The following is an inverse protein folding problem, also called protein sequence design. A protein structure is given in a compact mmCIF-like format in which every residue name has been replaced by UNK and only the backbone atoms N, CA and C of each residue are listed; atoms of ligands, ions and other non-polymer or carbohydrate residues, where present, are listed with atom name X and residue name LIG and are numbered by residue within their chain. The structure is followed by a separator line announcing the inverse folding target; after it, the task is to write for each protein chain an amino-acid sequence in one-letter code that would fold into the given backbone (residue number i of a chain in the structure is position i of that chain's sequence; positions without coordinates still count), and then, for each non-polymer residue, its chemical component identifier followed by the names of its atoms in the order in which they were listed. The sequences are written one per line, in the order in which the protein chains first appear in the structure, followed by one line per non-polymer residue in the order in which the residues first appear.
data_IF_224607857183
#
_entry.id   IF_224607857183
#
_cell.length_a   1.000
_cell.length_b   1.000
_cell.length_c   1.000
_cell.angle_alpha   90.00
_cell.angle_beta   90.00
_cell.angle_gamma   90.00
#
_symmetry.space_group_name_H-M   'P 1'
#
loop_
_entity.id
_entity.type
_entity.pdbx_description
1 polymer ?
#
# COMPACT_ATOMS: atom_id res chain seq x y z
N UNK A 1 16.09 -41.07 -40.04
CA UNK A 1 15.83 -40.58 -38.89
C UNK A 1 15.11 -38.82 -39.67
N UNK A 2 13.68 -39.18 -38.79
CA UNK A 2 12.95 -38.07 -39.01
C UNK A 2 12.18 -37.19 -38.53
N UNK A 3 11.74 -35.63 -38.20
CA UNK A 3 12.17 -35.03 -36.36
C UNK A 3 10.51 -35.16 -35.74
N UNK A 4 10.72 -35.36 -34.85
CA UNK A 4 9.56 -34.90 -34.12
C UNK A 4 9.28 -33.51 -33.80
N UNK A 5 8.39 -32.82 -34.27
CA UNK A 5 7.88 -31.74 -33.86
C UNK A 5 6.58 -31.69 -32.73
N UNK A 6 6.99 -30.71 -31.36
CA UNK A 6 6.19 -30.68 -30.54
C UNK A 6 6.59 -29.16 -29.75
N UNK A 7 5.42 -28.38 -29.68
CA UNK A 7 6.13 -27.27 -29.38
C UNK A 7 5.63 -26.61 -27.87
N UNK A 8 6.97 -26.50 -27.28
CA UNK A 8 6.63 -25.93 -25.43
C UNK A 8 7.64 -25.03 -25.65
N UNK A 9 7.34 -24.11 -24.33
CA UNK A 9 8.56 -23.00 -23.76
C UNK A 9 8.60 -21.38 -24.49
N UNK A 10 7.71 -21.21 -24.55
CA UNK A 10 7.99 -19.17 -24.45
C UNK A 10 7.43 -18.70 -23.41
N UNK A 11 7.30 -19.58 -22.33
CA UNK A 11 6.47 -18.79 -20.98
C UNK A 11 7.77 -18.76 -19.55
N UNK A 12 8.76 -18.37 -20.05
CA UNK A 12 9.79 -18.51 -18.71
C UNK A 12 10.63 -17.48 -18.98
N UNK A 13 10.57 -16.72 -20.15
CA UNK A 13 11.61 -15.64 -20.24
C UNK A 13 11.30 -13.94 -19.39
N UNK A 14 9.97 -13.97 -19.90
CA UNK A 14 9.30 -12.73 -18.60
C UNK A 14 9.41 -12.73 -17.26
N UNK A 15 9.16 -13.53 -16.60
CA UNK A 15 8.88 -13.60 -15.41
C UNK A 15 10.19 -14.05 -14.64
N UNK A 16 11.32 -14.81 -15.37
CA UNK A 16 12.51 -14.51 -14.78
C UNK A 16 13.39 -12.99 -14.51
N UNK A 17 12.66 -12.88 -15.51
CA UNK A 17 13.60 -11.09 -16.23
C UNK A 17 12.87 -9.81 -15.22
N UNK A 18 11.73 -10.25 -15.03
CA UNK A 18 11.24 -9.29 -13.52
C UNK A 18 11.17 -9.58 -11.96
N UNK A 19 11.60 -10.69 -11.92
CA UNK A 19 12.47 -11.45 -10.46
C UNK A 19 14.04 -11.12 -10.08
N UNK A 20 14.86 -11.04 -10.99
CA UNK A 20 15.95 -10.82 -11.18
C UNK A 20 15.91 -8.82 -11.37
N UNK A 21 14.96 -8.22 -11.86
CA UNK A 21 14.94 -6.96 -12.01
C UNK A 21 14.50 -6.10 -10.29
N UNK A 22 14.28 -6.81 -9.08
CA UNK A 22 13.92 -6.34 -7.97
C UNK A 22 15.03 -6.81 -6.97
N UNK A 23 15.58 -7.62 -7.56
CA UNK A 23 17.19 -7.85 -6.72
C UNK A 23 18.54 -7.02 -6.83
N UNK A 24 18.41 -6.03 -8.06
CA UNK A 24 19.39 -5.40 -8.17
C UNK A 24 19.57 -3.87 -7.30
N UNK A 25 20.90 -3.47 -7.37
CA UNK A 25 21.32 -2.36 -6.26
C UNK A 25 20.15 -0.89 -6.71
N UNK A 26 19.45 0.46 -6.01
CA UNK A 26 18.59 1.15 -6.35
C UNK A 26 19.33 1.99 -7.43
N UNK A 27 20.56 2.36 -7.73
CA UNK A 27 21.24 3.42 -8.13
C UNK A 27 21.17 2.66 -9.65
N UNK A 28 21.02 1.31 -10.04
CA UNK A 28 20.94 0.53 -11.36
C UNK A 28 20.00 0.94 -12.04
N UNK A 29 19.03 1.36 -11.60
CA UNK A 29 17.20 1.66 -12.02
C UNK A 29 17.36 3.00 -12.44
N UNK A 30 17.64 3.49 -13.35
CA UNK A 30 16.75 4.98 -14.32
C UNK A 30 15.63 4.49 -13.70
N UNK A 31 14.72 5.91 -13.96
CA UNK A 31 13.44 5.98 -13.70
C UNK A 31 13.00 4.94 -15.06
N UNK A 32 12.79 3.68 -14.93
CA UNK A 32 12.10 2.84 -15.70
C UNK A 32 10.38 2.73 -15.47
N UNK A 33 9.98 3.19 -16.55
CA UNK A 33 8.50 2.81 -16.00
C UNK A 33 7.54 1.53 -15.78
N UNK A 34 8.47 0.92 -16.78
CA UNK A 34 8.11 -0.54 -16.29
C UNK A 34 7.90 -1.20 -14.93
N UNK A 35 8.94 -0.73 -14.54
CA UNK A 35 10.01 -0.66 -12.61
C UNK A 35 8.82 0.01 -12.16
N UNK A 36 8.46 1.34 -12.20
CA UNK A 36 7.58 1.80 -11.49
C UNK A 36 6.24 1.19 -11.35
N UNK A 37 5.74 0.76 -12.89
CA UNK A 37 4.53 -0.06 -12.75
C UNK A 37 4.50 -1.36 -11.98
N UNK A 38 5.38 -2.33 -11.99
CA UNK A 38 5.62 -3.45 -11.24
C UNK A 38 6.02 -3.10 -10.12
N UNK A 39 6.17 -1.96 -9.68
CA UNK A 39 6.18 -1.99 -7.89
C UNK A 39 4.92 -1.10 -7.79
N UNK A 40 4.07 -0.44 -8.24
CA UNK A 40 2.38 0.20 -8.45
C UNK A 40 1.88 -1.01 -8.39
N UNK A 41 2.00 -1.69 -9.15
CA UNK A 41 1.47 -3.49 -8.99
C UNK A 41 1.21 -3.89 -8.03
N UNK A 42 2.37 -4.36 -7.21
CA UNK A 42 2.39 -5.06 -6.12
C UNK A 42 2.37 -4.38 -5.01
N UNK A 43 2.35 -2.93 -4.48
CA UNK A 43 2.04 -2.11 -3.94
C UNK A 43 0.21 -2.52 -3.56
N UNK A 44 -0.26 -2.32 -4.67
CA UNK A 44 -2.13 -2.51 -4.93
C UNK A 44 -2.04 -3.69 -4.30
N UNK A 45 -1.89 -5.58 -4.77
CA UNK A 45 -1.51 -6.08 -4.48
C UNK A 45 -1.57 -6.76 -3.16
N UNK A 46 -0.28 -6.00 -2.49
CA UNK A 46 -0.79 -6.02 -0.76
C UNK A 46 -1.56 -4.69 -0.61
N UNK A 47 -1.79 -3.92 -0.76
CA UNK A 47 -3.00 -3.13 0.07
C UNK A 47 -4.64 -4.38 -0.30
N UNK A 48 -4.70 -4.81 -1.45
CA UNK A 48 -5.89 -5.79 -1.53
C UNK A 48 -5.87 -6.71 -0.21
N UNK A 49 -4.87 -7.59 -0.50
CA UNK A 49 -4.25 -8.91 0.47
C UNK A 49 -4.57 -8.38 2.30
N UNK A 50 -3.89 -7.06 2.12
CA UNK A 50 -4.27 -6.60 3.82
C UNK A 50 -6.10 -6.45 3.93
N UNK A 51 -6.39 -5.22 3.23
CA UNK A 51 -7.61 -4.66 3.05
C UNK A 51 -8.60 -6.17 3.66
N UNK A 52 -8.56 -7.45 2.71
CA UNK A 52 -9.51 -8.62 2.55
C UNK A 52 -9.22 -9.30 4.46
N UNK A 53 -7.62 -9.37 4.61
CA UNK A 53 -7.43 -9.80 5.94
C UNK A 53 -7.90 -9.16 7.00
N UNK A 54 -8.01 -7.83 6.89
CA UNK A 54 -8.56 -7.23 8.46
C UNK A 54 -10.28 -7.30 7.94
N UNK A 55 -10.74 -7.70 7.22
CA UNK A 55 -12.55 -7.44 6.68
C UNK A 55 -12.93 -9.32 6.98
N UNK A 56 -11.78 -10.16 7.23
CA UNK A 56 -12.39 -11.40 7.09
C UNK A 56 -12.03 -11.87 8.59
N UNK A 57 -11.68 -11.29 9.18
CA UNK A 57 -10.97 -11.98 10.44
C UNK A 57 -10.77 -10.45 11.41
N UNK A 58 -10.67 -10.73 12.82
CA UNK A 58 -10.76 -9.83 14.23
C UNK A 58 -9.72 -9.44 13.75
N UNK A 59 -8.91 -7.42 13.46
CA UNK A 59 -7.82 -7.00 13.56
C UNK A 59 -6.93 -7.18 15.02
N UNK A 60 -7.67 -7.61 15.60
CA UNK A 60 -7.33 -7.62 17.29
C UNK A 60 -6.20 -8.20 17.72
N UNK A 61 -6.89 -9.58 16.79
CA UNK A 61 -5.40 -10.60 17.24
C UNK A 61 -4.79 -10.66 16.01
N UNK A 62 -4.87 -10.26 14.93
CA UNK A 62 -4.19 -10.07 13.46
C UNK A 62 -2.18 -9.66 14.13
N UNK A 63 -1.16 -10.59 14.20
CA UNK A 63 0.19 -10.21 14.26
C UNK A 63 0.69 -10.25 12.24
N UNK A 64 1.05 -9.06 12.09
CA UNK A 64 1.41 -8.89 10.85
C UNK A 64 3.58 -9.41 10.91
N UNK A 65 3.62 -8.88 11.60
CA UNK A 65 4.80 -9.44 11.51
C UNK A 65 5.88 -10.50 12.66
N UNK A 66 7.13 -10.83 12.66
CA UNK A 66 7.43 -11.81 14.15
C UNK A 66 7.61 -10.62 14.96
N UNK A 67 7.96 -9.33 15.03
CA UNK A 67 8.20 -8.47 16.00
C UNK A 67 7.45 -7.19 16.06
N UNK A 68 6.68 -7.84 15.76
CA UNK A 68 4.89 -6.91 15.67
C UNK A 68 4.86 -6.09 17.35
N UNK A 69 5.42 -6.84 18.24
CA UNK A 69 5.31 -6.05 19.37
C UNK A 69 6.50 -4.93 19.76
N UNK A 70 7.43 -5.48 18.98
CA UNK A 70 8.76 -4.09 18.95
C UNK A 70 8.06 -3.12 18.30
N UNK A 71 7.92 -3.30 17.10
CA UNK A 71 7.41 -2.35 15.74
C UNK A 71 6.58 -1.20 16.98
N UNK A 72 5.42 -1.48 17.47
CA UNK A 72 4.21 -1.51 18.10
C UNK A 72 4.85 -0.23 19.55
N UNK A 73 6.02 -0.78 20.18
CA UNK A 73 6.44 -0.35 21.25
C UNK A 73 7.20 0.93 20.85
N UNK A 74 8.19 0.95 20.14
CA UNK A 74 8.94 2.06 19.12
C UNK A 74 7.97 2.83 18.29
N UNK A 75 7.08 2.62 17.63
CA UNK A 75 6.51 3.88 17.26
C UNK A 75 5.28 4.64 18.17
N UNK A 76 4.86 3.75 19.14
CA UNK A 76 3.99 4.66 20.52
C UNK A 76 4.85 5.09 21.35
N UNK A 77 6.86 5.10 21.29
CA UNK A 77 7.33 5.45 21.98
C UNK A 77 7.63 7.04 21.27
N UNK A 78 8.17 6.60 19.66
CA UNK A 78 8.35 8.03 18.89
C UNK A 78 7.41 9.35 18.88
N UNK A 79 6.23 8.42 18.59
CA UNK A 79 5.29 9.10 17.74
C UNK A 79 4.00 9.03 18.64
N UNK A 80 4.28 9.24 20.02
CA UNK A 80 2.63 9.59 21.51
C UNK A 80 1.58 10.19 20.84
N UNK A 81 1.60 10.79 20.16
CA UNK A 81 0.47 11.90 19.53
C UNK A 81 0.07 11.70 18.48
N UNK A 82 0.83 10.79 17.24
CA UNK A 82 0.42 10.79 16.41
C UNK A 82 -0.81 9.87 16.42
N UNK A 83 -1.84 10.69 15.39
CA UNK A 83 -2.93 10.57 15.00
C UNK A 83 -3.06 9.34 13.94
N UNK A 84 -3.97 8.26 14.39
CA UNK A 84 -3.76 6.83 13.91
C UNK A 84 -4.96 6.58 12.99
N UNK A 85 -5.93 7.02 13.77
CA UNK A 85 -7.58 6.83 12.79
C UNK A 85 -7.25 7.41 11.64
N UNK A 86 -7.44 8.77 11.41
CA UNK A 86 -7.04 9.74 10.45
C UNK A 86 -5.75 10.27 10.16
N UNK A 87 -4.79 10.05 9.18
CA UNK A 87 -3.64 10.36 8.97
C UNK A 87 -4.01 11.51 8.06
N UNK A 88 -2.49 12.56 9.38
CA UNK A 88 -2.44 13.91 8.20
C UNK A 88 -1.21 13.47 7.32
N UNK A 89 -1.34 13.63 5.56
CA UNK A 89 -0.79 13.27 4.88
C UNK A 89 0.86 14.07 5.43
N UNK A 90 0.65 15.36 5.82
CA UNK A 90 2.24 16.04 6.11
C UNK A 90 2.82 15.52 7.18
N UNK A 91 1.89 14.86 8.06
CA UNK A 91 3.17 14.14 9.05
C UNK A 91 3.58 12.81 9.27
N UNK A 92 3.71 12.26 7.36
CA UNK A 92 4.35 11.70 6.86
C UNK A 92 5.42 11.62 5.90
N UNK A 93 4.96 12.64 5.26
CA UNK A 93 5.54 13.52 3.54
C UNK A 93 6.16 14.82 4.05
N UNK A 94 5.61 15.48 5.09
CA UNK A 94 6.52 16.73 5.49
C UNK A 94 8.46 16.81 6.02
N UNK A 95 8.98 17.40 4.91
CA UNK A 95 10.65 17.03 6.03
C UNK A 95 10.67 17.29 6.99
N UNK A 96 10.05 17.92 8.12
CA UNK A 96 10.02 17.47 9.76
C UNK A 96 9.89 15.86 10.29
N UNK A 97 8.70 15.36 9.47
CA UNK A 97 7.99 14.27 9.49
C UNK A 97 9.18 13.34 8.50
N UNK A 98 9.68 13.61 7.89
CA UNK A 98 10.77 12.85 7.05
C UNK A 98 12.19 12.39 7.81
N UNK A 99 12.29 13.57 8.49
CA UNK A 99 13.56 13.40 9.72
C UNK A 99 13.18 12.85 10.57
N UNK A 100 12.35 12.93 11.26
CA UNK A 100 11.75 11.56 12.57
C UNK A 100 11.08 10.04 12.40
N UNK A 101 10.66 10.35 11.15
CA UNK A 101 10.65 8.87 10.27
C UNK A 101 11.94 7.97 9.67
N UNK A 102 12.55 8.80 9.31
CA UNK A 102 14.08 8.40 9.09
C UNK A 102 14.80 7.23 10.13
N UNK A 103 15.04 7.73 11.53
CA UNK A 103 15.61 7.04 12.04
C UNK A 103 14.96 6.21 13.09
N UNK A 104 13.34 6.09 12.85
CA UNK A 104 12.41 4.70 12.92
C UNK A 104 13.13 4.05 12.05
N UNK A 105 12.46 4.18 11.18
CA UNK A 105 12.86 3.05 9.71
C UNK A 105 14.01 2.33 10.02
N UNK A 106 15.22 3.04 10.39
CA UNK A 106 16.43 2.43 10.16
C UNK A 106 16.57 1.51 11.15
N UNK A 107 16.08 1.97 12.12
CA UNK A 107 16.40 1.09 13.42
C UNK A 107 15.73 -0.61 13.50
N UNK A 108 14.70 -0.64 12.12
CA UNK A 108 13.91 -1.90 11.39
C UNK A 108 14.82 -2.22 10.12
N UNK A 109 15.95 -1.85 9.77
CA UNK A 109 16.84 -2.71 8.56
C UNK A 109 17.67 -3.51 9.23
N UNK A 110 17.51 -4.88 8.30
CA UNK A 110 18.20 -6.20 8.54
C UNK A 110 16.98 -7.10 9.78
N UNK A 111 15.75 -6.25 10.23
CA UNK A 111 15.14 -7.13 11.81
C UNK A 111 13.59 -7.50 10.37
N UNK A 112 13.36 -6.22 10.20
CA UNK A 112 12.55 -6.48 8.82
C UNK A 112 12.78 -6.64 7.39
N UNK A 113 12.19 -7.95 6.68
CA UNK A 113 12.36 -8.21 5.58
C UNK A 113 11.56 -7.10 4.55
N UNK A 114 12.57 -6.36 3.79
CA UNK A 114 12.65 -4.85 2.87
C UNK A 114 11.68 -3.84 3.84
N UNK A 115 12.12 -3.81 4.57
CA UNK A 115 11.74 -2.73 5.44
C UNK A 115 11.14 -1.12 4.92
N UNK A 116 12.01 -1.17 3.54
CA UNK A 116 11.90 0.10 2.78
C UNK A 116 11.11 -0.06 1.37
N UNK A 117 10.64 -1.19 1.46
CA UNK A 117 9.82 -1.46 0.62
C UNK A 117 8.50 -0.64 0.08
N UNK A 118 7.88 -0.14 -1.09
CA UNK A 118 6.94 0.83 -1.56
C UNK A 118 5.66 -0.22 -0.81
N UNK A 119 4.54 0.57 -0.33
CA UNK A 119 3.64 -0.10 0.33
C UNK A 119 2.49 1.02 0.24
N UNK A 120 1.05 0.38 0.22
CA UNK A 120 0.16 1.31 -0.09
C UNK A 120 -0.61 1.60 1.81
N UNK A 121 -0.69 2.68 2.23
CA UNK A 121 -1.40 3.20 3.29
C UNK A 121 -2.59 3.98 3.56
N UNK A 122 -3.37 3.36 3.92
CA UNK A 122 -5.07 4.45 4.39
C UNK A 122 -4.94 5.22 5.13
N UNK A 123 -5.17 6.73 4.39
CA UNK A 123 -5.44 7.79 5.42
C UNK A 123 -6.48 7.64 6.42
N UNK A 124 -7.87 7.46 6.19
CA UNK A 124 -8.60 7.22 7.14
C UNK A 124 -8.61 5.87 7.29
N UNK A 125 -8.26 5.09 8.25
CA UNK A 125 -9.02 3.65 8.32
C UNK A 125 -10.40 2.79 8.18
N UNK A 126 -11.20 3.46 8.51
CA UNK A 126 -12.57 3.46 8.30
C UNK A 126 -12.49 3.28 6.98
N UNK A 127 -12.32 3.61 5.98
CA UNK A 127 -12.56 3.80 4.54
C UNK A 127 -11.86 2.52 3.83
N UNK A 128 -11.85 2.07 2.36
CA UNK A 128 -11.32 1.55 1.69
C UNK A 128 -10.46 2.24 1.09
N UNK A 129 -9.25 1.44 0.09
CA UNK A 129 -8.27 1.73 -0.55
C UNK A 129 -8.79 2.83 -1.92
N UNK A 130 -8.78 3.98 -1.39
CA UNK A 130 -9.10 4.69 -2.86
C UNK A 130 -8.29 5.95 -3.37
N UNK A 131 -7.77 6.50 -4.39
CA UNK A 131 -7.13 7.47 -5.10
C UNK A 131 -6.91 8.48 -3.59
N UNK A 132 -7.60 9.21 -3.02
CA UNK A 132 -7.97 10.10 -2.27
C UNK A 132 -7.55 9.85 -0.78
N UNK A 133 -8.10 8.44 -0.62
CA UNK A 133 -7.62 8.04 0.80
C UNK A 133 -6.63 7.14 0.96
N UNK A 134 -5.47 6.96 -0.01
CA UNK A 134 -4.42 6.47 -0.17
C UNK A 134 -2.82 7.21 -0.37
N UNK A 135 -2.16 6.58 0.44
CA UNK A 135 -0.55 7.53 0.31
C UNK A 135 0.45 6.39 0.35
N UNK A 136 1.12 6.76 -0.49
CA UNK A 136 2.30 5.49 -0.68
C UNK A 136 3.46 5.86 0.68
N UNK A 137 3.80 5.10 1.07
CA UNK A 137 4.55 4.27 2.60
C UNK A 137 5.77 3.35 2.66
N UNK A 138 6.79 3.48 2.57
CA UNK A 138 7.67 2.31 3.07
C UNK A 138 7.29 1.40 4.29
N UNK A 139 7.16 0.22 3.51
CA UNK A 139 6.85 -1.00 4.56
C UNK A 139 6.95 -0.92 6.16
N UNK A 140 7.82 -0.80 6.76
CA UNK A 140 7.92 -0.16 8.03
C UNK A 140 6.57 0.49 8.36
N UNK A 141 6.70 1.81 7.70
CA UNK A 141 5.76 2.51 8.48
C UNK A 141 4.57 2.05 8.19
N UNK A 142 3.82 1.62 7.31
CA UNK A 142 2.67 0.42 7.51
C UNK A 142 2.79 -0.24 8.08
N UNK A 143 3.57 -1.12 8.52
CA UNK A 143 3.72 -1.94 9.70
C UNK A 143 3.26 -0.78 11.11
N UNK A 144 3.95 0.13 11.24
CA UNK A 144 3.83 0.93 12.50
C UNK A 144 2.58 0.95 13.01
N UNK A 145 1.46 1.83 12.03
CA UNK A 145 0.42 2.44 11.68
C UNK A 145 -0.61 1.61 11.87
N UNK A 146 -0.54 0.38 10.89
CA UNK A 146 -1.49 -0.64 10.78
C UNK A 146 -1.47 -1.99 11.96
N UNK A 147 -0.24 -1.94 12.62
CA UNK A 147 0.16 -2.54 14.09
C UNK A 147 -0.54 -2.16 14.67
N UNK A 148 -0.82 -0.55 15.32
CA UNK A 148 -1.41 0.47 16.18
C UNK A 148 -2.71 0.47 16.22
N UNK A 149 -3.22 0.34 14.48
CA UNK A 149 -4.61 0.52 14.24
C UNK A 149 -5.39 -0.89 14.41
N UNK A 150 -4.85 -1.97 14.64
CA UNK A 150 -5.24 -3.79 14.82
C UNK A 150 -5.12 -3.11 16.27
N UNK A 151 -4.28 -3.09 17.34
CA UNK A 151 -3.91 -3.14 18.68
C UNK A 151 -5.29 -2.47 19.78
N UNK A 152 -5.34 -1.26 18.90
CA UNK A 152 -6.12 0.00 19.30
C UNK A 152 -7.96 -0.01 19.04
N UNK A 153 -8.06 -1.05 17.72
CA UNK A 153 -9.40 -1.08 17.75
C UNK A 153 -10.18 -0.41 16.35
N UNK A 154 -9.32 0.16 15.90
CA UNK A 154 -9.41 1.23 14.89
C UNK A 154 -9.95 0.48 13.16
N UNK A 155 -8.94 -0.58 13.36
CA UNK A 155 -9.53 -1.24 12.04
C UNK A 155 -10.30 -2.50 12.09
N UNK A 156 -11.35 -2.43 13.45
CA UNK A 156 -12.37 -3.20 14.44
C UNK A 156 -13.81 -2.87 13.14
N UNK A 157 -13.63 -1.70 12.56
CA UNK A 157 -15.32 -0.91 11.81
C UNK A 157 -14.92 -1.28 10.32
N UNK A 158 -13.99 -1.46 10.33
CA UNK A 158 -14.03 -2.10 8.48
C UNK A 158 -14.55 -3.98 8.74
N UNK A 159 -13.90 -5.04 9.73
CA UNK A 159 -14.67 -6.20 10.11
C UNK A 159 -15.62 -6.01 10.53
N UNK A 160 -16.33 -5.33 11.58
CA UNK A 160 -18.05 -5.42 11.79
C UNK A 160 -18.69 -4.84 10.72
N UNK A 161 -18.51 -3.94 9.72
CA UNK A 161 -18.75 -3.44 8.84
C UNK A 161 -19.67 -4.36 7.42
N UNK A 162 -18.49 -5.13 7.33
CA UNK A 162 -18.53 -6.43 6.36
C UNK A 162 -19.44 -7.43 6.64
N UNK A 163 -19.62 -7.67 8.17
CA UNK A 163 -20.18 -8.73 8.74
C UNK A 163 -21.89 -8.16 8.92
N UNK A 164 -22.13 -6.84 8.96
CA UNK A 164 -23.50 -6.06 9.12
C UNK A 164 -24.09 -6.36 7.82
N UNK A 165 -22.72 -6.18 6.41
CA UNK A 165 -23.41 -6.09 4.94
C UNK A 165 -23.66 -7.56 4.80
N UNK A 166 -23.11 -8.14 5.23
CA UNK A 166 -23.38 -10.17 4.83
C UNK A 166 -24.66 -10.21 5.77
N UNK A 167 -24.78 -10.18 7.19
CA UNK A 167 -26.11 -10.52 7.59
C UNK A 167 -27.71 -9.96 6.97
N UNK A 168 -27.46 -8.40 6.58
CA UNK A 168 -28.00 -8.19 6.01
C UNK A 168 -28.75 -8.70 4.63
N UNK A 169 -27.49 -8.55 4.38
CA UNK A 169 -27.88 -9.10 2.08
C UNK A 169 -28.66 -10.77 2.93
N UNK A 170 -28.12 -11.37 3.31
CA UNK A 170 -28.75 -13.22 3.91
C UNK A 170 -30.08 -12.70 4.51
N UNK A 171 -30.66 -11.45 4.92
CA UNK A 171 -31.55 -11.40 5.46
C UNK A 171 -32.77 -11.32 4.85
N UNK A 172 -32.08 -10.49 3.40
CA UNK A 172 -32.95 -9.50 2.42
C UNK A 172 -33.04 -10.83 1.03
N UNK A 173 -32.82 -11.66 0.96
CA UNK A 173 -33.13 -12.60 -0.03
C UNK A 173 -34.24 -13.40 -0.67
N UNK A 174 -35.45 -12.79 -0.12
CA UNK A 174 -36.65 -13.65 -0.05
C UNK A 174 -37.54 -12.25 -0.32
N UNK A 175 -37.35 -11.64 -1.31
CA UNK A 175 -37.96 -10.93 -2.31
C UNK A 175 -37.81 -10.52 -3.36
N UNK A 176 -38.40 -11.37 -4.90
CA UNK A 176 -38.31 -11.02 -6.13
C UNK A 176 -39.40 -10.91 -6.59
N UNK A 177 -39.76 -9.30 -6.59
CA UNK A 177 -41.42 -8.93 -7.24
C UNK A 177 -40.42 -7.74 -8.31
N UNK A 178 -40.77 -7.79 -9.62
CA UNK A 178 -40.61 -6.85 -10.83
C UNK A 178 -40.87 -5.55 -10.82
N UNK A 179 -40.34 -4.10 -11.31
CA UNK A 179 -40.89 -3.45 -12.15
C UNK A 179 -39.35 -2.63 -12.49
N UNK A 180 -39.53 -2.31 -14.30
CA UNK A 180 -38.54 -1.25 -14.95
C UNK A 180 -39.22 0.17 -14.72
N UNK A 181 -38.38 1.33 -14.64
CA UNK A 181 -38.22 1.75 -16.22
C UNK A 181 -37.68 3.29 -16.01
N UNK A 182 -36.98 3.61 -16.52
CA UNK A 182 -35.48 4.58 -16.46
C UNK A 182 -35.68 6.46 -16.85
N UNK A 183 -34.44 6.80 -17.25
CA UNK A 183 -34.32 7.94 -17.30
C UNK A 183 -33.07 8.54 -17.83
N UNK A 184 -32.77 8.92 -19.36
CA UNK A 184 -31.91 10.08 -19.51
C UNK A 184 -31.39 11.22 -18.75
N UNK A 185 -30.64 11.78 -18.26
CA UNK A 185 -29.51 12.49 -19.38
C UNK A 185 -28.61 13.08 -18.41
N UNK A 186 -27.34 13.68 -19.02
CA UNK A 186 -26.42 15.22 -19.04
C UNK A 186 -25.17 14.44 -18.61
N UNK A 187 -23.99 14.60 -19.61
CA UNK A 187 -22.51 15.41 -18.80
C UNK A 187 -22.26 16.63 -18.43
N UNK A 188 -20.91 16.73 -18.21
CA UNK A 188 -19.98 17.63 -18.17
C UNK A 188 -18.51 17.37 -18.44
N UNK A 189 -17.83 18.19 -19.19
CA UNK A 189 -15.99 17.90 -19.68
C UNK A 189 -15.60 18.41 -18.86
N UNK A 190 -14.31 18.10 -18.46
CA UNK A 190 -13.01 19.26 -17.90
C UNK A 190 -11.89 18.04 -18.18
N UNK A 191 -11.55 18.11 -19.60
CA UNK A 191 -10.44 18.52 -19.91
C UNK A 191 -9.60 19.72 -19.34
N UNK A 192 -8.58 19.71 -18.36
CA UNK A 192 -7.90 21.24 -17.78
C UNK A 192 -7.04 20.61 -16.91
N UNK A 193 -7.34 19.73 -15.89
CA UNK A 193 -6.45 19.20 -14.78
C UNK A 193 -5.26 18.08 -14.80
N UNK A 194 -4.61 18.14 -15.86
CA UNK A 194 -3.47 17.06 -16.36
C UNK A 194 -2.22 17.34 -16.65
N UNK A 195 -2.29 18.74 -16.25
CA UNK A 195 -0.67 19.23 -16.84
C UNK A 195 -0.15 19.57 -15.74
N UNK A 196 -0.47 19.98 -14.67
CA UNK A 196 -0.20 20.54 -13.50
C UNK A 196 0.13 19.19 -12.10
N UNK A 197 -0.05 18.13 -12.27
CA UNK A 197 -0.24 16.91 -10.92
C UNK A 197 1.39 16.89 -11.55
N UNK A 198 1.60 16.36 -12.95
CA UNK A 198 2.90 15.41 -13.53
C UNK A 198 4.17 15.98 -13.03
N UNK A 199 3.88 17.63 -12.81
CA UNK A 199 4.96 18.50 -12.20
C UNK A 199 5.59 18.38 -11.03
N UNK A 200 4.28 17.89 -10.01
CA UNK A 200 4.69 17.50 -8.77
C UNK A 200 5.18 16.48 -8.29
N UNK A 201 4.89 15.29 -9.17
CA UNK A 201 5.33 13.72 -9.18
C UNK A 201 6.84 13.93 -9.28
N UNK A 202 7.15 14.50 -10.27
CA UNK A 202 8.44 14.26 -10.80
C UNK A 202 9.25 14.64 -9.90
N UNK A 203 9.12 16.33 -8.92
CA UNK A 203 9.96 16.49 -7.59
C UNK A 203 9.78 15.53 -6.61
N UNK A 204 8.66 14.91 -6.13
CA UNK A 204 8.66 13.55 -5.51
C UNK A 204 9.24 12.55 -5.24
N UNK A 205 9.48 12.17 -6.94
CA UNK A 205 10.60 11.11 -7.35
C UNK A 205 11.91 11.24 -6.83
N UNK A 206 12.45 12.22 -7.12
CA UNK A 206 13.67 12.92 -7.10
C UNK A 206 14.00 12.78 -5.46
N UNK A 207 13.64 13.93 -5.04
CA UNK A 207 13.47 13.21 -3.17
C UNK A 207 13.77 11.72 -2.49
N UNK A 208 12.93 11.10 -2.96
CA UNK A 208 13.06 9.48 -2.45
C UNK A 208 14.69 9.37 -2.83
N UNK A 209 14.80 8.89 -4.25
CA UNK A 209 16.55 9.00 -4.58
C UNK A 209 17.59 9.49 -3.83
N UNK A 210 17.47 10.90 -3.33
CA UNK A 210 18.55 11.06 -2.82
C UNK A 210 18.71 10.73 -0.90
N UNK A 211 17.84 9.85 -0.67
CA UNK A 211 17.85 9.60 0.50
C UNK A 211 18.03 7.90 0.30
N UNK A 212 18.11 7.82 -0.75
CA UNK A 212 18.83 6.02 -0.91
C UNK A 212 20.16 6.35 -1.30
N UNK A 213 20.54 7.72 -1.88
CA UNK A 213 22.20 7.41 -2.13
C UNK A 213 22.80 8.26 -0.73
N UNK A 214 22.20 8.51 0.14
CA UNK A 214 22.98 9.20 1.41
C UNK A 214 23.53 7.76 2.46
N UNK A 215 22.33 6.70 2.11
CA UNK A 215 23.12 5.64 2.71
C UNK A 215 24.15 5.04 2.42
N UNK A 216 24.26 4.78 1.08
CA UNK A 216 25.77 4.40 0.49
C UNK A 216 26.96 4.97 0.77
N UNK A 217 26.62 6.11 1.44
CA UNK A 217 28.06 7.04 1.01
C UNK A 217 28.74 7.27 2.61
N UNK A 218 28.24 6.44 3.35
CA UNK A 218 28.93 5.86 5.26
C UNK A 218 29.24 4.68 4.85
N UNK A 219 29.95 4.09 4.09
CA UNK A 219 30.73 2.77 4.22
C UNK A 219 32.10 2.97 3.76
#
# INVERSE_FOLDING_TARGET
MEATGGPEELVSGELVSVAHALSLPAESYGNDPDIEMAWAMRAMQHAEIYYKLISSVDPQFLKLTKVDDQIYSEFRENFKNLRIDILDPEELKSESAKEKWRPFCLKFDGIVEDFNYGTLLRLNCSQGYTEENTIFAPRIQFFAIEIARNREGYNKAVYTGIKEKEEKEASNGGDKGANSRGEEEKGANREGEKEKTNEREEKEKEACKEISKSSETTM
#
